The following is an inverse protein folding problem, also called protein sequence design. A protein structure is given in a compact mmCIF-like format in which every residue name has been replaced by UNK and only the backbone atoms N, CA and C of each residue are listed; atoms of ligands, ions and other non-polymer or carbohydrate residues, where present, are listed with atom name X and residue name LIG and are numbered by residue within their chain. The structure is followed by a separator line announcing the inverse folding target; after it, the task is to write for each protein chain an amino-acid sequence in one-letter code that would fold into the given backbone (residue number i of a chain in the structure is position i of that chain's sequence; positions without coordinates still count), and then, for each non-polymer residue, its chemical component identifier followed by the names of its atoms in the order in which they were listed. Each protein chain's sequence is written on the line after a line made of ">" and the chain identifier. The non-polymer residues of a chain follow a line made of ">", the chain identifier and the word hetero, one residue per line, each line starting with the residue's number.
data_IF_568961255945
#
_entry.id   IF_568961255945
#
_cell.length_a   1.000
_cell.length_b   1.000
_cell.length_c   1.000
_cell.angle_alpha   90.00
_cell.angle_beta   90.00
_cell.angle_gamma   90.00
#
_symmetry.space_group_name_H-M   'P 1'
#
loop_
_entity.id
_entity.type
_entity.pdbx_description
1 polymer ?
#
# COMPACT_ATOMS: atom_id res chain seq x y z
N UNK A 1 -11.21 19.22 -2.79
CA UNK A 1 -11.19 17.61 -2.60
C UNK A 1 -9.51 17.74 -2.11
N UNK A 2 -8.85 16.59 -1.20
CA UNK A 2 -7.95 16.78 -0.96
C UNK A 2 -7.53 15.38 -2.03
N UNK A 3 -6.25 15.64 -2.77
CA UNK A 3 -5.24 15.07 -3.19
C UNK A 3 -4.39 13.97 -2.61
N UNK A 4 -4.56 12.41 -2.59
CA UNK A 4 -3.69 11.49 -2.15
C UNK A 4 -2.18 12.19 -3.18
N UNK A 5 -1.51 12.09 -2.21
CA UNK A 5 0.09 12.26 -2.88
C UNK A 5 0.58 11.35 -2.51
N UNK A 6 1.98 10.76 -3.74
CA UNK A 6 2.96 9.63 -3.72
C UNK A 6 4.00 10.15 -2.84
N UNK A 7 4.39 8.88 -2.01
CA UNK A 7 5.51 8.90 -0.78
C UNK A 7 6.50 8.30 -1.84
N UNK A 8 7.73 9.87 -2.09
CA UNK A 8 8.95 9.38 -2.41
C UNK A 8 10.05 9.98 -1.73
N UNK A 9 11.12 9.03 -1.21
CA UNK A 9 12.27 9.28 -0.30
C UNK A 9 11.47 9.61 1.11
N UNK A 10 10.55 9.60 1.59
CA UNK A 10 9.75 9.80 2.55
C UNK A 10 8.92 10.89 2.50
N UNK A 11 8.73 11.80 1.42
CA UNK A 11 8.43 12.94 1.54
C UNK A 11 6.94 12.59 0.81
N UNK A 12 5.64 13.31 0.82
CA UNK A 12 4.54 13.29 0.38
C UNK A 12 5.15 14.08 -1.22
N UNK A 13 4.81 13.96 -2.31
CA UNK A 13 4.82 14.75 -3.60
C UNK A 13 3.99 14.48 -4.03
N UNK A 14 3.48 15.43 -5.47
CA UNK A 14 2.15 15.51 -6.43
C UNK A 14 2.08 16.46 -6.44
N UNK A 15 1.48 17.03 -7.80
CA UNK A 15 0.59 18.02 -8.15
C UNK A 15 -0.97 17.60 -8.64
N UNK A 16 -0.84 17.70 -10.09
CA UNK A 16 -2.55 17.49 -10.60
C UNK A 16 -3.03 16.18 -10.02
N UNK A 17 -4.39 16.24 -9.76
CA UNK A 17 -4.81 14.82 -8.75
C UNK A 17 -6.11 14.05 -10.55
N UNK A 18 -5.34 13.04 -10.59
CA UNK A 18 -6.65 11.93 -11.45
C UNK A 18 -7.57 11.06 -10.66
N UNK A 19 -8.87 11.58 -10.11
CA UNK A 19 -10.36 10.62 -9.70
C UNK A 19 -10.39 9.44 -10.01
N UNK A 20 -10.37 8.65 -9.09
CA UNK A 20 -10.83 7.38 -8.72
C UNK A 20 -12.19 7.08 -8.58
N UNK A 21 -12.60 6.84 -9.92
CA UNK A 21 -13.67 6.27 -9.80
C UNK A 21 -14.27 5.02 -10.03
N UNK A 22 -15.79 4.66 -8.87
CA UNK A 22 -15.84 3.28 -8.66
C UNK A 22 -17.15 2.85 -9.82
N UNK A 23 -16.35 1.88 -10.63
CA UNK A 23 -16.93 1.39 -11.55
C UNK A 23 -18.51 0.83 -11.24
N UNK A 24 -18.91 0.28 -10.40
CA UNK A 24 -19.76 -0.47 -9.89
C UNK A 24 -21.12 0.86 -9.61
N UNK A 25 -20.59 2.34 -9.35
CA UNK A 25 -21.34 3.48 -8.74
C UNK A 25 -20.62 4.65 -9.98
N UNK A 26 -20.67 4.81 -10.89
CA UNK A 26 -19.73 6.33 -11.93
C UNK A 26 -19.93 7.74 -10.80
N UNK A 27 -20.88 7.69 -10.40
CA UNK A 27 -21.20 9.15 -9.71
C UNK A 27 -20.70 8.85 -8.27
N UNK A 28 -19.84 7.46 -7.72
CA UNK A 28 -18.95 7.71 -6.46
C UNK A 28 -17.31 7.93 -6.60
N UNK A 29 -16.72 9.00 -6.58
CA UNK A 29 -15.60 9.16 -6.45
C UNK A 29 -15.33 8.78 -5.00
N UNK A 30 -14.06 7.53 -5.58
CA UNK A 30 -13.64 6.96 -4.27
C UNK A 30 -12.62 7.95 -3.74
N UNK A 31 -11.80 8.71 -4.72
CA UNK A 31 -10.74 9.87 -4.18
C UNK A 31 -9.97 10.08 -5.23
N UNK A 32 -9.23 11.40 -5.24
CA UNK A 32 -8.43 11.84 -6.13
C UNK A 32 -6.68 11.99 -6.35
N UNK A 33 -6.24 11.32 -6.58
CA UNK A 33 -4.68 10.80 -6.54
C UNK A 33 -3.64 11.62 -7.31
N UNK A 34 -2.97 11.34 -6.65
CA UNK A 34 -1.58 12.61 -7.75
C UNK A 34 -1.40 11.95 -9.05
N UNK A 35 -0.87 12.52 -9.96
CA UNK A 35 -0.30 11.81 -11.01
C UNK A 35 1.37 11.81 -11.21
N UNK A 36 1.93 10.85 -10.98
CA UNK A 36 2.92 11.14 -11.09
C UNK A 36 3.57 11.02 -12.66
N UNK A 37 4.73 12.24 -12.64
CA UNK A 37 5.51 12.01 -13.66
C UNK A 37 6.84 11.01 -14.23
N UNK A 38 7.11 11.56 -15.38
CA UNK A 38 8.60 10.50 -15.57
C UNK A 38 9.81 10.73 -14.60
N UNK A 39 9.86 12.09 -14.31
CA UNK A 39 10.48 12.76 -13.39
C UNK A 39 10.42 11.94 -11.76
N UNK A 40 9.27 12.11 -11.54
CA UNK A 40 8.76 11.36 -10.21
C UNK A 40 8.70 9.83 -10.15
N UNK A 41 8.71 9.32 -11.23
CA UNK A 41 8.99 7.74 -11.23
C UNK A 41 10.43 7.58 -11.02
N UNK A 42 11.47 8.20 -12.04
CA UNK A 42 13.03 8.04 -11.48
C UNK A 42 13.51 8.60 -10.81
N UNK A 43 12.82 9.87 -9.74
CA UNK A 43 12.83 9.60 -8.55
C UNK A 43 12.87 8.68 -7.23
N UNK A 44 11.75 7.96 -7.81
CA UNK A 44 11.00 6.73 -6.39
C UNK A 44 12.20 5.85 -6.97
N UNK A 45 12.65 5.80 -8.09
CA UNK A 45 13.30 4.30 -8.23
C UNK A 45 14.46 4.56 -8.02
N UNK A 46 15.24 5.88 -7.88
CA UNK A 46 16.50 6.38 -7.37
C UNK A 46 16.36 6.47 -5.96
N UNK A 47 15.35 6.74 -5.26
CA UNK A 47 15.28 6.50 -4.08
C UNK A 47 15.38 5.22 -3.15
N UNK A 48 14.69 4.11 -3.96
CA UNK A 48 14.74 2.72 -3.53
C UNK A 48 16.15 2.29 -4.05
N UNK A 49 16.33 2.67 -5.02
CA UNK A 49 17.68 1.83 -5.14
C UNK A 49 19.04 2.58 -3.92
N UNK A 50 18.92 3.88 -3.63
CA UNK A 50 19.75 4.55 -2.38
C UNK A 50 18.92 3.41 -0.81
N UNK A 51 18.37 3.39 -1.01
CA UNK A 51 17.50 2.76 0.21
C UNK A 51 17.94 1.27 0.08
N UNK A 52 17.92 0.23 -0.34
CA UNK A 52 18.47 -0.68 -0.48
C UNK A 52 19.80 -1.07 0.17
N UNK A 53 20.99 -1.17 0.16
CA UNK A 53 22.27 -1.00 0.85
C UNK A 53 21.84 -1.54 2.40
N UNK A 54 21.25 -0.62 3.30
CA UNK A 54 20.79 -0.15 4.29
C UNK A 54 19.97 -1.58 4.34
N UNK A 55 18.93 -1.37 3.77
CA UNK A 55 17.67 -2.12 3.88
C UNK A 55 18.05 -3.83 3.68
N UNK A 56 19.06 -4.12 2.59
CA UNK A 56 19.08 -5.72 2.45
C UNK A 56 20.45 -5.94 3.79
N UNK A 57 20.43 -5.09 4.88
CA UNK A 57 21.76 -5.42 5.87
C UNK A 57 21.07 -5.35 7.47
N UNK A 58 19.76 -5.05 6.88
CA UNK A 58 18.82 -4.64 8.16
C UNK A 58 18.61 -6.06 8.83
N UNK A 59 18.45 -6.11 10.11
CA UNK A 59 17.90 -8.00 11.10
C UNK A 59 17.20 -8.33 10.75
N UNK A 60 17.37 -9.80 10.97
CA UNK A 60 15.53 -10.56 10.58
C UNK A 60 14.91 -9.96 11.44
N UNK A 61 15.13 -9.78 12.70
CA UNK A 61 13.71 -9.64 13.72
C UNK A 61 13.37 -8.18 13.44
N UNK A 62 14.34 -6.99 12.83
CA UNK A 62 13.89 -5.85 12.19
C UNK A 62 12.58 -5.92 10.87
N UNK A 63 13.34 -7.17 10.19
CA UNK A 63 12.20 -7.15 9.29
C UNK A 63 10.84 -7.94 9.59
N UNK A 64 11.08 -8.64 10.46
CA UNK A 64 9.87 -10.01 10.87
C UNK A 64 8.70 -8.72 11.72
N UNK A 65 9.11 -7.46 12.58
CA UNK A 65 8.43 -6.88 13.21
C UNK A 65 8.02 -5.98 12.23
N UNK A 66 8.35 -5.29 11.68
CA UNK A 66 7.68 -4.36 10.33
C UNK A 66 6.54 -4.72 9.54
N UNK A 67 7.10 -6.44 9.24
CA UNK A 67 6.04 -7.17 8.60
C UNK A 67 4.93 -7.45 9.23
N UNK A 68 4.86 -7.74 10.13
CA UNK A 68 4.11 -8.40 11.41
C UNK A 68 3.13 -7.37 11.83
N UNK A 69 3.66 -6.05 12.28
CA UNK A 69 2.99 -4.89 12.82
C UNK A 69 1.99 -4.93 11.78
N UNK A 70 2.46 -4.37 10.23
CA UNK A 70 2.05 -4.46 8.84
C UNK A 70 0.43 -5.21 8.35
N UNK A 71 0.80 -6.31 8.77
CA UNK A 71 -0.58 -7.62 9.55
C UNK A 71 -1.47 -7.55 9.97
N UNK A 72 -0.92 -7.00 11.02
CA UNK A 72 -1.95 -6.59 12.42
C UNK A 72 -2.59 -5.22 12.01
N UNK A 73 -2.04 -3.90 11.67
CA UNK A 73 -3.20 -3.09 10.96
C UNK A 73 -3.67 -3.32 9.87
N UNK A 74 -3.33 -4.29 9.43
CA UNK A 74 -4.14 -4.62 7.90
C UNK A 74 -5.31 -5.45 8.62
N UNK A 75 -5.47 -6.24 9.16
CA UNK A 75 -6.26 -7.23 9.85
C UNK A 75 -7.21 -5.93 10.32
N UNK A 76 -6.87 -5.21 11.48
CA UNK A 76 -7.37 -4.49 12.40
C UNK A 76 -8.28 -3.52 11.94
N UNK A 77 -7.94 -2.93 10.22
CA UNK A 77 -8.85 -1.97 9.63
C UNK A 77 -9.26 -3.08 8.16
N UNK A 78 -9.70 -4.04 8.24
CA UNK A 78 -10.06 -5.10 7.19
C UNK A 78 -11.41 -4.68 7.08
N UNK A 79 -12.52 -3.72 7.61
CA UNK A 79 -13.65 -3.39 7.10
C UNK A 79 -13.72 -2.08 6.42
N UNK A 80 -12.72 -1.14 7.07
CA UNK A 80 -12.42 -0.08 6.45
C UNK A 80 -11.76 -0.45 4.58
N UNK A 81 -10.63 -1.01 5.04
CA UNK A 81 -9.83 -1.43 3.65
C UNK A 81 -10.46 -2.04 2.73
N UNK A 82 -11.57 -3.24 3.10
CA UNK A 82 -12.12 -4.00 2.11
C UNK A 82 -13.61 -3.20 1.40
N UNK A 83 -14.16 -2.23 2.04
CA UNK A 83 -15.17 -1.30 1.69
C UNK A 83 -14.05 -0.30 0.78
N UNK A 84 -12.89 0.07 0.56
CA UNK A 84 -12.01 1.14 -0.45
C UNK A 84 -12.10 -0.03 -1.25
N UNK A 85 -11.27 -1.25 -0.94
CA UNK A 85 -11.23 -2.02 -2.00
C UNK A 85 -12.73 -2.60 -3.01
N UNK A 86 -14.04 -2.43 -3.10
CA UNK A 86 -15.01 -2.78 -3.55
C UNK A 86 -15.42 -1.79 -4.19
N UNK A 87 -15.09 -0.25 -3.73
CA UNK A 87 -15.29 0.45 -4.50
C UNK A 87 -14.29 1.00 -5.26
N UNK A 88 -13.15 0.55 -5.30
CA UNK A 88 -11.83 0.56 -5.94
C UNK A 88 -12.10 0.14 -7.26
N UNK A 89 -12.51 -1.65 -6.90
CA UNK A 89 -12.25 -2.70 -7.84
C UNK A 89 -13.71 -2.82 -8.30
N UNK A 90 -15.55 -2.34 -8.07
CA UNK A 90 -16.40 -2.92 -8.16
C UNK A 90 -16.83 -4.37 -7.80
N UNK A 91 -16.26 -4.82 -7.02
CA UNK A 91 -16.46 -5.59 -6.09
C UNK A 91 -17.57 -6.36 -5.22
N UNK A 92 -17.95 -7.05 -5.13
CA UNK A 92 -19.06 -7.37 -3.45
C UNK A 92 -18.14 -6.78 -2.12
N UNK A 93 -19.11 -6.32 -1.38
CA UNK A 93 -18.10 -5.77 -0.18
C UNK A 93 -17.50 -7.23 0.67
N UNK A 94 -17.95 -8.51 0.87
CA UNK A 94 -17.56 -9.54 1.06
C UNK A 94 -16.20 -9.89 0.86
N UNK A 95 -15.81 -9.96 -1.10
CA UNK A 95 -14.48 -10.22 -1.33
C UNK A 95 -13.98 -9.39 -0.74
N UNK A 96 -14.05 -7.70 -0.94
CA UNK A 96 -13.14 -6.99 -0.59
C UNK A 96 -12.75 -7.30 0.68
N UNK A 97 -13.56 -7.07 1.67
CA UNK A 97 -13.44 -7.75 3.23
C UNK A 97 -12.38 -8.96 3.24
N UNK A 98 -12.57 -10.11 2.22
CA UNK A 98 -11.90 -11.28 2.11
C UNK A 98 -10.63 -11.36 1.58
N UNK A 99 -10.47 -10.56 0.91
CA UNK A 99 -8.85 -9.81 0.22
C UNK A 99 -8.24 -9.03 1.04
N UNK A 100 -8.88 -8.34 1.76
CA UNK A 100 -7.73 -7.44 2.95
C UNK A 100 -7.33 -8.78 4.02
N UNK A 101 -7.95 -9.44 4.76
CA UNK A 101 -8.04 -10.79 5.45
C UNK A 101 -6.80 -11.42 5.12
N UNK A 102 -6.68 -11.61 3.51
CA UNK A 102 -6.03 -12.35 2.61
C UNK A 102 -4.63 -12.05 2.87
N UNK A 103 -4.45 -10.48 2.87
CA UNK A 103 -3.29 -9.66 2.35
C UNK A 103 -2.99 -9.29 4.02
N UNK A 104 -3.20 -9.39 4.95
CA UNK A 104 -2.82 -9.70 6.13
C UNK A 104 -1.95 -10.75 6.47
N UNK A 105 -2.95 -12.12 6.10
CA UNK A 105 -2.23 -13.05 6.15
C UNK A 105 -0.90 -13.94 5.27
N UNK A 106 -0.41 -12.76 4.33
CA UNK A 106 0.48 -12.85 3.11
C UNK A 106 1.50 -12.00 3.91
N UNK A 107 1.23 -10.76 4.71
CA UNK A 107 2.13 -10.14 5.45
C UNK A 107 2.73 -11.26 6.62
N UNK A 108 1.97 -11.63 7.34
CA UNK A 108 2.34 -12.65 8.68
C UNK A 108 2.88 -13.89 8.15
N UNK A 109 2.60 -14.39 7.03
CA UNK A 109 3.74 -15.61 6.70
C UNK A 109 5.03 -14.99 5.97
N UNK A 110 5.51 -13.77 5.36
CA UNK A 110 6.03 -13.35 5.28
C UNK A 110 7.23 -12.48 6.69
N UNK A 111 6.55 -12.18 7.68
CA UNK A 111 6.81 -11.74 8.56
C UNK A 111 7.76 -13.00 9.41
N UNK A 112 6.98 -14.45 9.42
CA UNK A 112 7.73 -15.74 9.64
C UNK A 112 9.05 -16.18 8.42
N UNK A 113 8.73 -15.88 7.19
CA UNK A 113 9.71 -16.00 6.91
C UNK A 113 11.27 -15.22 6.88
N UNK A 114 11.31 -14.21 7.08
CA UNK A 114 12.15 -12.86 7.35
C UNK A 114 12.83 -13.71 8.44
N UNK A 115 12.86 -14.34 9.45
CA UNK A 115 13.32 -15.22 10.21
C UNK A 115 14.70 -15.91 9.65
N UNK A 116 14.06 -17.18 8.52
CA UNK A 116 14.65 -18.16 8.17
C UNK A 116 16.21 -17.36 7.55
N UNK A 117 16.10 -16.06 6.90
CA UNK A 117 16.63 -15.22 5.66
C UNK A 117 17.87 -14.89 6.71
N UNK A 118 18.59 -15.70 7.43
CA UNK A 118 19.91 -15.75 7.82
C UNK A 118 21.25 -15.33 7.26
#
# INVERSE_FOLDING_TARGET
>A
MTIHQNLIAGEWVGGDGIANINPSDTNDVVGTYARATAEDTNAAIAAAKAAFPAWSRSGILERHAILRKTADEILARKDELGRLLSREEGKTLAEGIGETIRASQIFDFFAGEALRLA
#
